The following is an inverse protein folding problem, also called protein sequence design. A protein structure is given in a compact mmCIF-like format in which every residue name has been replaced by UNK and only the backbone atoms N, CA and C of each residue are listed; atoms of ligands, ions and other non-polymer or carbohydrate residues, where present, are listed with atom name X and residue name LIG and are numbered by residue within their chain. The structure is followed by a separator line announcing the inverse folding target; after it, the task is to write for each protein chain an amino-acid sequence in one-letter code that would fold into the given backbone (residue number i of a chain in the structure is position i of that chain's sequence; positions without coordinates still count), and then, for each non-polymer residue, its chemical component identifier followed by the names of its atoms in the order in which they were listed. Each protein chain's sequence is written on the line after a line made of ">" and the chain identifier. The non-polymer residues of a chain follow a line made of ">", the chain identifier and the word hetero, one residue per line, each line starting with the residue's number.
data_IF_113356108621
#
_entry.id   IF_113356108621
#
_cell.length_a   1.000
_cell.length_b   1.000
_cell.length_c   1.000
_cell.angle_alpha   90.00
_cell.angle_beta   90.00
_cell.angle_gamma   90.00
#
_symmetry.space_group_name_H-M   'P 1'
#
loop_
_entity.id
_entity.type
_entity.pdbx_description
1 polymer ?
#
# COMPACT_ATOMS: atom_id res chain seq x y z
N UNK A 1 11.96 -7.19 20.85
CA UNK A 1 11.64 -6.93 19.76
C UNK A 1 11.95 -5.89 19.41
N UNK A 2 13.16 -5.94 18.15
CA UNK A 2 14.32 -5.30 17.49
C UNK A 2 13.61 -3.54 17.22
N UNK A 3 12.23 -3.18 17.07
CA UNK A 3 11.90 -2.09 16.86
C UNK A 3 12.37 -1.37 18.16
N UNK A 4 12.13 -1.85 19.52
CA UNK A 4 11.79 -1.19 20.95
C UNK A 4 13.83 -0.60 20.73
N UNK A 5 14.60 -1.31 20.17
CA UNK A 5 15.98 -0.96 20.11
C UNK A 5 16.23 0.74 19.58
N UNK A 6 15.37 1.04 18.77
CA UNK A 6 15.29 1.81 17.95
C UNK A 6 15.33 3.02 18.68
N UNK A 7 15.96 3.90 19.09
CA UNK A 7 15.71 5.22 19.86
C UNK A 7 16.31 6.43 19.33
N UNK A 8 15.95 7.76 19.43
CA UNK A 8 16.02 8.46 18.99
C UNK A 8 17.59 9.01 19.65
N UNK A 9 18.58 9.86 18.81
CA UNK A 9 19.97 10.28 19.26
C UNK A 9 19.33 10.95 20.24
N UNK A 10 18.56 12.04 20.68
CA UNK A 10 18.43 13.39 21.03
C UNK A 10 18.09 13.05 22.42
N UNK A 11 18.61 13.95 23.40
CA UNK A 11 17.96 14.18 24.74
C UNK A 11 16.32 14.60 24.73
N UNK A 12 15.36 13.51 24.76
CA UNK A 12 13.93 13.98 24.99
C UNK A 12 13.59 13.85 23.24
N UNK A 13 14.10 13.45 22.30
CA UNK A 13 14.02 13.48 21.18
C UNK A 13 12.92 12.05 20.76
N UNK A 14 12.22 12.28 19.59
CA UNK A 14 11.30 11.53 19.01
C UNK A 14 11.36 10.71 18.02
N UNK A 15 11.13 8.91 17.77
CA UNK A 15 10.88 8.76 16.02
C UNK A 15 9.85 8.77 16.10
N UNK A 16 9.96 8.99 14.75
CA UNK A 16 8.33 9.52 13.71
C UNK A 16 8.09 8.35 12.81
N UNK A 17 7.12 8.32 12.66
CA UNK A 17 7.06 6.97 11.38
C UNK A 17 5.79 7.75 10.59
N UNK A 18 5.86 7.81 9.20
CA UNK A 18 4.56 8.35 8.37
C UNK A 18 4.37 7.03 7.70
N UNK A 19 3.69 6.59 7.73
CA UNK A 19 3.10 5.46 6.49
C UNK A 19 1.76 5.53 5.53
N UNK A 20 2.20 5.58 4.51
CA UNK A 20 0.66 5.08 3.74
C UNK A 20 -0.30 4.19 3.88
N UNK A 21 -1.60 5.14 3.97
CA UNK A 21 -2.73 3.86 4.42
C UNK A 21 -3.68 3.29 3.77
N UNK A 22 -3.37 2.03 3.79
CA UNK A 22 -3.47 1.02 3.06
C UNK A 22 -2.88 1.08 1.10
N UNK A 23 -1.68 1.24 1.35
CA UNK A 23 -1.08 1.70 0.04
C UNK A 23 -1.65 0.74 -0.74
N UNK A 24 -1.09 -0.52 -0.62
CA UNK A 24 -1.59 -1.27 -2.02
C UNK A 24 -3.08 -2.09 -2.26
N UNK A 25 -3.95 -1.69 -1.33
CA UNK A 25 -5.19 -1.72 -1.88
C UNK A 25 -5.58 -0.69 -3.27
N UNK A 26 -4.84 0.74 -2.38
CA UNK A 26 -4.91 2.08 -3.23
C UNK A 26 -4.62 1.84 -4.47
N UNK A 27 -2.99 1.97 -4.97
CA UNK A 27 -2.55 1.44 -5.47
C UNK A 27 -2.93 0.11 -6.57
N UNK A 28 -3.65 -1.34 -5.93
CA UNK A 28 -4.18 -1.74 -6.90
C UNK A 28 -5.46 -1.17 -8.05
N UNK A 29 -6.55 -0.45 -7.17
CA UNK A 29 -7.46 0.13 -6.99
C UNK A 29 -7.37 1.16 -8.37
N UNK A 30 -6.36 2.25 -8.25
CA UNK A 30 -5.51 2.77 -9.02
C UNK A 30 -5.09 1.89 -10.33
N UNK A 31 -4.38 1.21 -10.50
CA UNK A 31 -3.98 0.61 -11.49
C UNK A 31 -5.17 -0.43 -12.21
N UNK A 32 -5.93 -0.73 -11.26
CA UNK A 32 -7.13 -1.76 -11.91
C UNK A 32 -7.96 -0.46 -12.25
N UNK A 33 -8.30 0.30 -11.91
CA UNK A 33 -9.59 1.42 -12.36
C UNK A 33 -10.53 0.64 -11.67
N UNK A 34 -10.94 -0.19 -10.60
CA UNK A 34 -12.12 -0.77 -10.31
C UNK A 34 -12.99 0.54 -9.55
N UNK A 35 -14.56 0.19 -9.96
CA UNK A 35 -14.93 1.33 -9.57
C UNK A 35 -15.72 1.59 -8.14
N UNK A 36 -15.79 0.15 -7.91
CA UNK A 36 -15.81 -0.31 -6.62
C UNK A 36 -14.75 0.43 -5.30
N UNK A 37 -13.48 0.01 -5.62
CA UNK A 37 -12.48 0.55 -4.77
C UNK A 37 -12.41 1.78 -4.98
N UNK A 38 -12.24 2.63 -6.03
CA UNK A 38 -12.32 4.00 -6.34
C UNK A 38 -13.53 4.27 -5.54
N UNK A 39 -14.85 4.11 -5.29
CA UNK A 39 -15.98 4.38 -4.23
C UNK A 39 -15.42 4.35 -2.73
N UNK A 40 -15.08 3.23 -2.45
CA UNK A 40 -14.43 2.87 -0.75
C UNK A 40 -13.74 3.69 -0.20
N UNK A 41 -12.97 4.33 -1.15
CA UNK A 41 -11.82 4.79 -0.91
C UNK A 41 -11.74 6.30 -0.54
N UNK A 42 -12.71 6.70 -1.72
CA UNK A 42 -13.51 7.96 -1.39
C UNK A 42 -14.46 8.31 -0.23
N UNK A 43 -15.11 7.30 0.19
CA UNK A 43 -16.12 7.54 0.92
C UNK A 43 -15.21 6.99 2.37
N UNK A 44 -14.00 6.38 2.60
CA UNK A 44 -13.30 6.41 3.75
C UNK A 44 -13.82 4.85 4.49
N UNK A 45 -14.26 3.85 3.64
CA UNK A 45 -14.77 2.39 4.11
C UNK A 45 -13.54 2.08 4.67
N UNK A 46 -13.80 1.28 5.51
CA UNK A 46 -12.92 0.38 6.91
C UNK A 46 -13.05 -0.84 5.82
N UNK A 47 -11.45 -1.27 4.99
CA UNK A 47 -11.45 -2.02 4.10
C UNK A 47 -11.63 -3.30 4.60
N UNK A 48 -10.67 -3.50 6.00
CA UNK A 48 -10.61 -4.63 7.11
C UNK A 48 -11.71 -5.15 7.13
N UNK A 49 -12.91 -4.08 7.63
CA UNK A 49 -14.20 -4.53 8.49
C UNK A 49 -14.97 -4.74 6.78
N UNK A 50 -14.88 -4.58 5.86
CA UNK A 50 -15.61 -4.70 4.65
C UNK A 50 -15.48 -6.50 4.31
N UNK A 51 -14.21 -6.84 4.89
CA UNK A 51 -13.18 -7.83 4.62
C UNK A 51 -13.81 -9.03 5.42
N UNK A 52 -13.92 -8.77 6.59
CA UNK A 52 -14.07 -9.30 8.13
C UNK A 52 -15.86 -9.85 6.88
N UNK A 53 -16.54 -8.44 7.17
CA UNK A 53 -18.29 -8.35 6.92
C UNK A 53 -18.22 -9.92 5.76
N UNK A 54 -17.98 -9.80 4.96
CA UNK A 54 -17.87 -10.78 3.83
C UNK A 54 -17.47 -12.29 4.11
N UNK A 55 -16.50 -12.70 4.56
CA UNK A 55 -15.28 -13.65 5.48
C UNK A 55 -16.60 -14.48 6.52
N UNK A 56 -17.23 -13.57 7.25
CA UNK A 56 -18.40 -14.36 8.28
C UNK A 56 -19.91 -13.64 7.75
N UNK A 57 -20.18 -13.17 6.73
CA UNK A 57 -21.20 -13.27 5.85
C UNK A 57 -21.73 -12.52 7.22
N UNK A 58 -21.76 -11.26 7.58
CA UNK A 58 -22.33 -10.18 8.11
C UNK A 58 -22.27 -8.74 8.06
N UNK A 59 -23.16 -8.09 8.45
CA UNK A 59 -23.46 -6.76 8.70
C UNK A 59 -22.12 -5.73 8.83
N UNK A 60 -21.44 -5.08 8.46
CA UNK A 60 -20.36 -4.49 8.51
C UNK A 60 -20.39 -3.72 10.34
N UNK A 61 -21.64 -3.25 10.88
CA UNK A 61 -21.76 -2.98 11.95
C UNK A 61 -21.68 -3.77 13.14
N UNK A 62 -21.40 -5.03 12.89
CA UNK A 62 -21.53 -6.27 13.69
C UNK A 62 -20.45 -7.18 13.58
N UNK A 63 -19.36 -6.56 12.47
CA UNK A 63 -17.81 -7.00 12.93
C UNK A 63 -17.35 -6.79 14.27
N UNK A 64 -17.13 -7.84 14.92
CA UNK A 64 -16.12 -7.67 16.01
C UNK A 64 -14.36 -7.64 15.68
N UNK A 65 -13.66 -6.56 17.00
CA UNK A 65 -12.31 -6.17 16.82
C UNK A 65 -11.94 -7.47 16.36
N UNK A 66 -12.13 -8.83 16.88
CA UNK A 66 -11.07 -10.15 16.82
C UNK A 66 -11.81 -10.83 15.20
N UNK A 67 -13.00 -10.50 14.75
CA UNK A 67 -12.92 -10.87 13.31
C UNK A 67 -12.43 -9.63 12.27
N UNK A 68 -12.14 -9.08 12.83
CA UNK A 68 -11.78 -7.46 11.80
C UNK A 68 -10.01 -8.06 12.19
N UNK A 69 -9.46 -8.18 13.01
CA UNK A 69 -7.73 -8.69 13.31
C UNK A 69 -7.54 -10.11 12.60
N UNK A 70 -8.48 -11.06 12.62
CA UNK A 70 -8.18 -12.29 11.93
C UNK A 70 -8.18 -12.20 10.23
N UNK A 71 -9.19 -11.41 9.90
CA UNK A 71 -9.35 -11.11 8.36
C UNK A 71 -8.53 -10.21 7.88
N UNK A 72 -7.97 -9.64 8.32
CA UNK A 72 -6.80 -8.38 8.16
C UNK A 72 -5.56 -8.98 6.95
N UNK A 73 -5.16 -10.74 7.31
CA UNK A 73 -4.30 -11.21 6.72
C UNK A 73 -5.09 -11.60 5.41
N UNK A 74 -6.29 -11.62 5.28
CA UNK A 74 -6.66 -11.88 3.92
C UNK A 74 -7.16 -11.41 2.95
N UNK A 75 -7.57 -10.02 3.51
CA UNK A 75 -7.72 -8.28 2.70
C UNK A 75 -7.45 -7.84 1.82
N UNK A 76 -5.89 -8.53 1.39
CA UNK A 76 -5.20 -7.96 0.50
C UNK A 76 -4.51 -9.37 -0.20
N UNK A 77 -4.88 -10.57 -0.03
CA UNK A 77 -4.36 -11.53 -0.40
C UNK A 77 -4.97 -12.05 -1.94
N UNK A 78 -5.76 -11.52 -1.90
CA UNK A 78 -6.55 -11.68 -3.59
C UNK A 78 -6.26 -10.70 -4.71
N UNK A 79 -5.29 -9.36 -4.29
CA UNK A 79 -5.02 -8.69 -4.76
C UNK A 79 -3.31 -9.25 -5.10
N UNK A 80 -2.59 -10.02 -4.50
CA UNK A 80 -1.16 -10.45 -4.40
C UNK A 80 -1.67 -11.87 -5.48
N UNK A 81 -3.03 -12.19 -6.25
CA UNK A 81 -3.37 -13.53 -6.72
C UNK A 81 -3.40 -14.63 -5.88
N UNK A 82 -3.64 -14.48 -4.52
CA UNK A 82 -4.03 -15.53 -3.75
C UNK A 82 -4.95 -16.31 -4.18
N UNK A 83 -5.57 -18.00 -3.75
CA UNK A 83 -6.48 -17.97 -3.71
C UNK A 83 -7.40 -18.66 -2.83
N UNK A 84 -6.64 -18.91 -1.71
CA UNK A 84 -6.87 -20.00 -0.26
C UNK A 84 -6.88 -21.07 0.09
N UNK A 85 -5.85 -21.13 -0.83
CA UNK A 85 -5.13 -22.85 -0.99
C UNK A 85 -4.84 -23.58 -0.07
N UNK A 86 -5.60 -24.36 0.68
CA UNK A 86 -5.24 -25.38 1.96
C UNK A 86 -5.89 -24.04 3.30
N UNK A 87 -6.92 -23.74 2.66
CA UNK A 87 -7.77 -21.98 3.77
C UNK A 87 -8.91 -22.40 3.97
N UNK A 88 -9.84 -22.71 5.14
CA UNK A 88 -10.69 -22.85 5.22
C UNK A 88 -11.91 -22.62 4.30
N UNK A 89 -13.21 -23.37 4.26
CA UNK A 89 -13.94 -22.77 3.23
C UNK A 89 -14.65 -21.58 3.14
N UNK A 90 -14.69 -21.20 4.12
CA UNK A 90 -15.02 -19.80 4.29
C UNK A 90 -14.13 -18.89 3.52
N UNK A 91 -12.75 -18.77 3.70
CA UNK A 91 -12.01 -18.07 3.16
C UNK A 91 -11.76 -18.27 1.68
N UNK A 92 -11.73 -19.14 1.30
CA UNK A 92 -12.13 -19.49 -0.31
C UNK A 92 -13.39 -19.07 -1.16
N UNK A 93 -14.18 -18.80 -0.11
CA UNK A 93 -15.44 -18.63 -0.70
C UNK A 93 -15.08 -16.89 -0.55
N UNK A 94 -14.81 -16.36 0.38
CA UNK A 94 -14.49 -14.67 0.44
C UNK A 94 -13.85 -14.76 -1.28
N UNK A 95 -12.75 -15.45 -1.37
CA UNK A 95 -11.44 -15.19 -2.52
C UNK A 95 -12.53 -15.04 -3.66
N UNK A 96 -13.38 -15.44 -4.28
CA UNK A 96 -14.26 -15.58 -4.85
C UNK A 96 -15.53 -14.35 -5.00
N UNK A 97 -16.05 -14.12 -3.89
CA UNK A 97 -16.62 -13.26 -3.92
C UNK A 97 -16.32 -12.16 -3.80
N UNK A 98 -14.85 -11.77 -3.60
CA UNK A 98 -13.84 -10.31 -3.50
C UNK A 98 -14.15 -10.03 -5.30
N UNK A 99 -13.64 -11.22 -6.29
CA UNK A 99 -13.68 -10.82 -7.73
C UNK A 99 -15.12 -10.80 -7.95
N UNK A 100 -16.06 -11.10 -8.01
CA UNK A 100 -18.21 -10.38 -7.80
C UNK A 100 -17.64 -9.04 -7.46
N UNK A 101 -17.19 -8.70 -6.39
CA UNK A 101 -17.19 -7.09 -6.17
C UNK A 101 -16.39 -6.47 -6.47
N UNK A 102 -15.11 -6.69 -6.77
CA UNK A 102 -13.72 -6.04 -7.59
C UNK A 102 -13.77 -6.26 -8.47
N UNK A 103 -14.72 -6.15 -9.52
CA UNK A 103 -14.81 -7.17 -10.95
C UNK A 103 -13.62 -6.15 -11.76
N UNK A 104 -13.01 -4.80 -11.57
CA UNK A 104 -12.23 -4.32 -12.45
C UNK A 104 -10.57 -5.10 -11.67
N UNK A 105 -10.94 -5.25 -10.88
CA UNK A 105 -9.34 -6.10 -10.15
C UNK A 105 -9.18 -7.34 -11.07
N UNK A 106 -10.47 -8.31 -11.36
CA UNK A 106 -10.35 -9.21 -11.88
C UNK A 106 -10.25 -9.10 -13.75
N UNK A 107 -10.72 -7.61 -13.84
CA UNK A 107 -10.74 -7.55 -15.55
C UNK A 107 -8.85 -7.09 -15.55
N UNK A 108 -8.27 -6.67 -14.73
CA UNK A 108 -6.72 -6.25 -14.20
C UNK A 108 -6.19 -7.56 -14.90
N UNK A 109 -6.40 -8.12 -13.23
CA UNK A 109 -5.37 -9.67 -13.56
C UNK A 109 -5.79 -10.40 -14.62
N UNK A 110 -6.81 -10.23 -15.45
CA UNK A 110 -6.86 -10.78 -16.85
C UNK A 110 -5.89 -10.38 -18.01
N UNK A 111 -5.90 -8.70 -17.76
CA UNK A 111 -4.98 -7.48 -18.81
C UNK A 111 -3.62 -8.12 -19.20
N UNK A 112 -3.14 -8.11 -17.67
CA UNK A 112 -2.17 -8.64 -17.00
C UNK A 112 -1.74 -10.03 -17.60
N UNK A 113 -2.29 -10.85 -17.04
CA UNK A 113 -2.08 -12.25 -17.86
C UNK A 113 -2.22 -12.71 -18.68
N UNK A 114 -2.94 -12.23 -19.84
CA UNK A 114 -3.09 -12.14 -21.19
C UNK A 114 -2.22 -11.60 -22.07
N UNK A 115 -1.70 -10.38 -21.55
CA UNK A 115 -0.97 -9.14 -21.75
C UNK A 115 0.38 -9.76 -21.99
N UNK A 116 0.77 -10.26 -21.10
CA UNK A 116 2.35 -10.97 -20.36
C UNK A 116 2.53 -12.06 -21.50
N UNK A 117 1.94 -12.71 -22.13
CA UNK A 117 1.81 -13.42 -23.33
C UNK A 117 2.63 -13.03 -24.66
N UNK A 118 2.39 -12.13 -24.73
CA UNK A 118 2.58 -11.46 -25.99
C UNK A 118 4.05 -11.23 -26.30
N UNK A 119 5.00 -10.80 -24.95
CA UNK A 119 6.08 -10.37 -25.45
C UNK A 119 7.10 -10.39 -23.69
N UNK A 120 6.22 -11.20 -23.08
CA UNK A 120 6.89 -11.29 -21.61
C UNK A 120 6.99 -10.18 -20.84
N UNK A 121 6.43 -9.01 -21.48
CA UNK A 121 6.75 -7.42 -20.72
C UNK A 121 5.21 -7.11 -19.96
N UNK A 122 5.41 -6.78 -18.70
CA UNK A 122 4.52 -5.89 -18.32
C UNK A 122 5.00 -4.52 -17.53
N UNK A 123 4.22 -3.26 -17.47
CA UNK A 123 4.74 -2.20 -17.61
C UNK A 123 4.02 -1.42 -16.53
N UNK A 124 4.16 -0.80 -15.88
CA UNK A 124 3.19 0.30 -14.61
C UNK A 124 3.56 1.66 -15.27
N UNK A 125 2.80 2.51 -15.00
CA UNK A 125 2.75 4.18 -15.26
C UNK A 125 4.05 4.73 -15.37
N UNK A 126 4.93 4.46 -13.78
CA UNK A 126 6.07 5.53 -13.93
C UNK A 126 7.24 4.53 -15.06
N UNK A 127 6.61 3.80 -16.19
CA UNK A 127 7.64 3.03 -17.33
C UNK A 127 8.42 2.47 -16.70
N UNK A 128 8.53 1.38 -15.54
CA UNK A 128 9.21 0.53 -15.09
C UNK A 128 8.41 -0.76 -15.73
N UNK A 129 9.46 -1.53 -16.21
CA UNK A 129 8.87 -2.87 -16.72
C UNK A 129 9.53 -4.27 -16.04
N UNK A 130 8.60 -5.37 -15.74
CA UNK A 130 8.83 -6.80 -15.94
C UNK A 130 9.20 -7.53 -16.54
N UNK A 131 9.79 -8.26 -16.98
CA UNK A 131 10.14 -9.03 -18.08
C UNK A 131 9.80 -10.45 -17.80
N UNK A 132 8.63 -11.72 -18.19
CA UNK A 132 9.06 -13.32 -17.69
C UNK A 132 9.00 -13.28 -19.83
N UNK A 133 10.79 -14.16 -19.31
CA UNK A 133 10.64 -14.61 -21.13
C UNK A 133 10.04 -16.05 -21.18
N UNK A 134 9.92 -16.42 -20.64
CA UNK A 134 8.93 -18.05 -20.47
C UNK A 134 7.92 -17.73 -20.09
N UNK A 135 7.46 -16.92 -20.17
CA UNK A 135 5.75 -17.27 -19.64
C UNK A 135 4.87 -18.02 -20.61
N UNK A 136 4.08 -18.73 -20.28
CA UNK A 136 3.14 -19.76 -21.11
C UNK A 136 1.98 -20.23 -20.36
N UNK A 137 1.06 -20.21 -20.91
CA UNK A 137 -0.20 -20.71 -20.47
C UNK A 137 -0.43 -22.17 -19.94
N UNK A 138 -0.18 -22.61 -18.72
CA UNK A 138 -0.89 -23.45 -17.72
C UNK A 138 -2.01 -24.20 -18.43
N UNK A 139 -2.62 -25.39 -18.56
CA UNK A 139 -3.52 -26.12 -18.63
C UNK A 139 -4.82 -25.84 -18.09
N UNK A 140 -4.85 -25.09 -16.49
CA UNK A 140 -5.87 -24.36 -15.86
C UNK A 140 -6.01 -23.47 -16.18
N UNK A 141 -5.63 -22.83 -17.40
CA UNK A 141 -5.92 -21.32 -17.78
C UNK A 141 -5.12 -19.97 -17.25
N UNK A 142 -4.47 -20.39 -16.20
CA UNK A 142 -3.55 -19.09 -15.75
C UNK A 142 -1.98 -19.20 -16.35
N UNK A 143 -1.27 -18.44 -16.16
CA UNK A 143 -0.10 -17.90 -17.06
C UNK A 143 1.02 -18.67 -15.49
N UNK A 144 1.82 -19.68 -16.15
CA UNK A 144 3.64 -19.53 -15.38
C UNK A 144 3.76 -18.07 -14.66
N UNK A 145 3.97 -17.79 -13.41
CA UNK A 145 4.61 -16.96 -12.78
C UNK A 145 2.98 -16.06 -12.43
N UNK A 146 2.04 -16.42 -12.28
CA UNK A 146 1.25 -15.57 -12.54
C UNK A 146 0.97 -14.60 -10.86
N UNK A 147 1.11 -15.01 -9.47
CA UNK A 147 1.27 -14.26 -8.69
C UNK A 147 2.43 -12.80 -8.58
N UNK A 148 3.05 -13.19 -8.91
CA UNK A 148 4.56 -12.12 -9.65
C UNK A 148 3.97 -11.46 -10.89
N UNK A 149 3.12 -11.58 -11.44
CA UNK A 149 2.52 -10.86 -12.64
C UNK A 149 1.84 -9.95 -12.34
N UNK A 150 0.97 -10.12 -11.29
CA UNK A 150 -0.60 -9.31 -10.77
C UNK A 150 -0.15 -8.51 -9.74
N UNK A 151 0.93 -9.23 -8.80
CA UNK A 151 1.25 -8.52 -7.22
C UNK A 151 2.46 -7.52 -7.99
N UNK A 152 3.77 -7.62 -8.87
CA UNK A 152 5.21 -6.66 -9.04
C UNK A 152 4.35 -5.38 -9.33
N UNK A 153 3.13 -5.31 -10.24
CA UNK A 153 2.73 -4.11 -10.56
C UNK A 153 2.37 -3.26 -9.64
N UNK A 154 1.37 -3.90 -8.57
CA UNK A 154 0.95 -2.89 -7.24
C UNK A 154 2.33 -2.46 -6.45
N UNK A 155 3.44 -3.45 -5.86
CA UNK A 155 4.14 -2.87 -5.00
C UNK A 155 5.18 -2.67 -5.54
N UNK A 156 5.19 -2.28 -7.35
CA UNK A 156 6.23 -1.37 -7.35
C UNK A 156 6.02 -0.20 -8.05
N UNK A 157 4.84 0.34 -8.01
CA UNK A 157 4.17 1.34 -8.17
C UNK A 157 3.76 2.66 -6.98
N UNK A 158 3.52 1.30 -5.37
CA UNK A 158 3.73 1.94 -4.40
C UNK A 158 5.20 2.08 -3.96
N UNK A 159 6.43 1.63 -4.31
CA UNK A 159 7.40 1.63 -4.20
C UNK A 159 7.77 3.29 -5.05
N UNK A 160 7.85 2.97 -6.10
CA UNK A 160 7.97 4.25 -7.02
C UNK A 160 7.37 5.53 -6.56
N UNK A 161 6.31 5.69 -5.77
CA UNK A 161 5.66 6.70 -5.24
C UNK A 161 6.32 6.71 -3.61
N UNK A 162 6.77 6.04 -3.14
CA UNK A 162 7.61 5.92 -1.98
C UNK A 162 9.12 6.52 -1.85
N UNK A 163 9.97 6.21 -3.00
CA UNK A 163 11.04 7.02 -3.38
C UNK A 163 10.67 8.31 -4.11
N UNK A 164 9.81 9.06 -4.61
CA UNK A 164 8.88 10.48 -4.71
C UNK A 164 8.91 10.65 -3.50
N UNK A 165 8.17 10.73 -2.50
CA UNK A 165 8.21 10.75 -1.24
C UNK A 165 9.92 11.20 -0.12
N UNK A 166 10.51 9.94 -0.65
CA UNK A 166 11.86 10.05 0.05
C UNK A 166 12.70 11.68 -0.30
N UNK A 167 12.57 11.61 -1.64
CA UNK A 167 13.10 12.49 -2.07
C UNK A 167 13.07 13.73 -1.78
N UNK A 168 11.17 14.02 -1.66
CA UNK A 168 10.45 15.12 -1.32
C UNK A 168 10.36 15.64 -0.01
N UNK A 169 10.40 14.63 0.65
CA UNK A 169 10.93 14.99 2.36
C UNK A 169 12.39 15.53 2.41
N UNK A 170 13.47 14.43 1.79
CA UNK A 170 14.53 14.96 2.24
C UNK A 170 14.92 16.84 1.58
N UNK A 171 14.38 16.69 0.31
CA UNK A 171 14.27 18.19 0.12
C UNK A 171 13.64 19.12 1.19
N UNK A 172 12.71 18.71 1.66
CA UNK A 172 11.73 19.73 2.64
C UNK A 172 12.90 19.80 3.52
N UNK A 173 13.37 18.86 4.37
CA UNK A 173 13.93 18.76 5.88
C UNK A 173 15.20 19.36 5.48
N UNK A 174 15.85 19.66 4.36
CA UNK A 174 17.17 20.15 4.06
C UNK A 174 16.72 22.00 3.68
N UNK A 175 15.62 22.23 2.89
CA UNK A 175 15.05 23.49 2.87
C UNK A 175 14.65 24.28 4.52
N UNK A 176 14.18 23.55 4.82
CA UNK A 176 13.86 24.20 6.68
C UNK A 176 14.70 24.08 7.56
N UNK A 177 16.19 23.70 6.82
CA UNK A 177 17.21 23.58 8.01
C UNK A 177 16.92 22.40 8.88
N UNK A 178 16.40 21.97 8.78
CA UNK A 178 16.07 20.70 10.33
C UNK A 178 16.89 19.63 11.25
N UNK A 179 17.32 20.27 12.07
CA UNK A 179 18.26 18.88 13.01
C UNK A 179 17.92 17.77 12.67
N UNK A 180 16.54 17.37 13.04
CA UNK A 180 15.80 16.21 12.42
C UNK A 180 16.23 15.72 11.48
N UNK A 181 16.39 14.11 11.08
CA UNK A 181 16.97 13.52 10.84
C UNK A 181 15.98 12.35 9.91
N UNK A 182 15.62 11.73 8.45
CA UNK A 182 15.34 10.76 7.50
C UNK A 182 16.29 9.67 8.40
N UNK A 183 15.53 8.84 8.59
CA UNK A 183 16.67 7.23 9.34
C UNK A 183 16.73 6.06 8.07
N UNK A 184 15.61 5.66 7.98
CA UNK A 184 15.11 4.52 6.72
C UNK A 184 13.42 4.88 6.28
N UNK A 185 13.48 3.76 5.30
CA UNK A 185 12.30 3.61 4.29
C UNK A 185 11.78 1.89 4.60
N UNK A 186 10.85 1.57 5.59
CA UNK A 186 10.50 0.12 5.09
C UNK A 186 8.99 0.16 4.61
N UNK A 187 9.07 -0.57 3.45
CA UNK A 187 7.78 -0.38 2.61
C UNK A 187 7.32 0.99 2.17
N UNK A 188 6.09 1.24 2.47
CA UNK A 188 5.19 2.19 2.97
C UNK A 188 5.33 3.04 3.66
N UNK A 189 6.46 2.99 4.47
CA UNK A 189 6.75 4.00 5.78
C UNK A 189 8.13 4.84 5.57
N UNK A 190 8.21 6.25 6.13
CA UNK A 190 9.25 6.73 6.22
C UNK A 190 9.55 7.09 7.87
N UNK A 191 10.83 6.63 8.30
CA UNK A 191 10.91 6.69 9.70
C UNK A 191 12.02 8.19 10.05
N UNK A 192 11.52 8.92 10.71
CA UNK A 192 12.95 9.93 11.06
C UNK A 192 12.95 10.50 13.03
N UNK A 193 14.01 10.66 12.65
CA UNK A 193 14.79 10.81 14.33
C UNK A 193 14.30 12.39 14.76
N UNK A 194 13.94 12.49 15.36
CA UNK A 194 13.68 14.08 15.42
C UNK A 194 13.43 15.00 16.87
N UNK A 195 14.39 16.08 16.50
CA UNK A 195 14.51 17.02 17.71
C UNK A 195 13.20 17.50 18.34
N UNK A 196 13.52 17.70 19.60
CA UNK A 196 12.34 17.70 20.33
C UNK A 196 11.38 19.11 20.10
N UNK A 197 12.27 19.84 19.55
CA UNK A 197 11.63 21.37 19.10
C UNK A 197 11.12 21.71 17.79
N UNK A 198 11.09 20.39 17.09
CA UNK A 198 10.59 20.06 14.99
C UNK A 198 9.02 18.77 14.87
N UNK A 199 8.89 19.07 16.17
CA UNK A 199 8.00 17.97 15.87
C UNK A 199 7.27 18.16 14.98
N UNK A 200 6.17 19.26 14.95
CA UNK A 200 5.75 20.00 13.93
C UNK A 200 6.20 19.80 12.83
N UNK A 201 7.25 20.90 12.52
CA UNK A 201 7.60 21.00 10.97
C UNK A 201 8.14 19.75 10.57
N UNK A 202 8.40 18.65 11.18
CA UNK A 202 8.72 17.39 10.80
C UNK A 202 7.24 17.11 10.00
N UNK A 203 6.24 16.66 10.87
CA UNK A 203 5.22 16.20 10.54
C UNK A 203 4.90 16.81 9.46
N UNK A 204 4.24 18.62 9.19
CA UNK A 204 4.09 19.35 8.31
C UNK A 204 4.94 18.58 6.99
N UNK A 205 6.32 18.44 6.93
CA UNK A 205 7.20 18.21 5.95
C UNK A 205 6.85 16.93 5.30
N UNK A 206 6.67 15.62 6.38
CA UNK A 206 6.33 14.52 5.87
C UNK A 206 4.49 14.23 5.31
N UNK A 207 3.94 14.91 5.50
CA UNK A 207 2.50 15.22 5.17
C UNK A 207 2.62 15.82 3.76
N UNK A 208 3.41 16.82 3.60
CA UNK A 208 3.84 17.33 2.09
C UNK A 208 4.44 16.59 1.54
N UNK A 209 5.20 16.40 1.95
CA UNK A 209 6.17 15.23 1.08
C UNK A 209 5.33 13.70 0.52
N UNK A 210 4.85 13.19 1.16
CA UNK A 210 4.15 11.96 0.88
C UNK A 210 2.87 12.45 0.21
N UNK A 211 2.29 13.04 0.80
CA UNK A 211 0.43 13.29 -0.21
C UNK A 211 0.95 14.27 -1.07
N UNK A 212 2.04 14.88 -1.30
CA UNK A 212 2.09 15.51 -2.37
C UNK A 212 2.98 14.70 -3.87
N UNK A 213 3.67 13.40 -3.49
CA UNK A 213 4.03 12.14 -4.16
C UNK A 213 3.32 12.04 -5.62
N UNK A 214 1.69 12.51 -5.23
CA UNK A 214 0.77 11.59 -6.15
C UNK A 214 0.99 13.09 -7.36
N UNK A 215 1.13 14.19 -6.98
CA UNK A 215 1.16 15.34 -7.98
C UNK A 215 2.49 15.35 -8.64
N UNK A 216 3.34 14.93 -8.12
CA UNK A 216 4.70 15.07 -8.80
C UNK A 216 4.70 13.38 -9.68
N UNK A 217 4.29 12.46 -9.01
CA UNK A 217 4.20 11.62 -9.98
C UNK A 217 3.40 12.06 -11.20
N UNK A 218 2.17 12.42 -11.32
CA UNK A 218 0.98 12.83 -12.43
C UNK A 218 1.98 13.62 -13.42
N UNK A 219 2.77 14.10 -12.98
CA UNK A 219 3.44 15.62 -14.14
C UNK A 219 4.54 14.66 -14.97
N UNK A 220 5.34 13.18 -13.86
CA UNK A 220 6.27 12.67 -14.51
C UNK A 220 6.03 11.44 -15.10
N UNK A 221 4.99 11.09 -15.22
CA UNK A 221 4.60 9.87 -15.93
C UNK A 221 3.75 9.85 -16.78
N UNK A 222 2.97 11.25 -16.87
CA UNK A 222 2.04 11.90 -17.24
C UNK A 222 0.77 10.46 -17.49
N UNK A 223 0.53 11.00 -16.10
CA UNK A 223 -0.29 9.31 -15.56
C UNK A 223 -1.94 10.45 -14.37
N UNK A 224 -3.01 10.29 -14.96
CA UNK A 224 -4.18 11.09 -13.88
C UNK A 224 -4.18 10.05 -12.89
N UNK A 225 -4.25 10.15 -11.55
CA UNK A 225 -4.45 9.37 -10.54
C UNK A 225 -6.01 9.58 -10.00
N UNK A 226 -6.78 8.86 -10.06
CA UNK A 226 -8.16 9.00 -9.39
C UNK A 226 -8.54 8.68 -8.16
N UNK A 227 -7.40 8.09 -7.11
CA UNK A 227 -7.34 7.94 -6.25
C UNK A 227 -6.24 8.77 -5.41
N UNK A 228 -6.61 9.55 -3.91
CA UNK A 228 -5.92 10.04 -3.24
C UNK A 228 -5.25 8.99 -2.40
N UNK A 229 -3.93 9.50 -1.88
CA UNK A 229 -2.96 8.56 -0.88
C UNK A 229 -2.96 9.30 0.06
N UNK A 230 -3.52 8.95 1.55
CA UNK A 230 -3.50 9.19 3.05
C UNK A 230 -2.25 8.71 3.24
N UNK A 231 -2.00 9.47 4.44
CA UNK A 231 -1.39 8.95 5.45
C UNK A 231 -1.56 9.09 7.19
N UNK A 232 -1.13 7.93 7.31
CA UNK A 232 -0.77 8.10 9.45
C UNK A 232 0.62 8.59 9.56
N UNK A 233 0.47 9.25 10.91
CA UNK A 233 1.94 9.86 11.14
C UNK A 233 1.60 9.35 13.04
N UNK A 234 2.71 8.48 13.20
CA UNK A 234 2.87 8.09 14.64
C UNK A 234 4.43 8.10 15.19
N UNK A 235 4.15 8.36 16.61
CA UNK A 235 5.56 9.12 17.05
C UNK A 235 5.59 8.50 18.53
N UNK A 236 6.78 8.35 18.83
CA UNK A 236 7.27 7.58 20.10
C UNK A 236 8.80 7.65 20.54
N UNK A 237 8.98 7.41 22.17
CA UNK A 237 10.07 7.27 22.57
C UNK A 237 10.97 5.85 21.96
N UNK A 238 10.88 5.08 21.75
CA UNK A 238 11.36 4.52 20.24
C UNK A 238 10.18 3.47 19.28
N UNK A 239 10.78 3.06 18.29
CA UNK A 239 9.86 2.33 17.06
C UNK A 239 9.24 1.87 17.42
N UNK A 240 9.10 0.69 18.76
CA UNK A 240 7.95 -0.19 18.56
C UNK A 240 6.67 0.79 19.27
N UNK A 241 7.18 1.60 20.75
CA UNK A 241 6.00 2.12 21.14
C UNK A 241 5.59 3.66 20.89
N UNK A 242 4.80 3.43 19.66
CA UNK A 242 4.24 4.68 19.21
C UNK A 242 2.58 4.72 19.25
N UNK A 243 2.68 6.43 19.52
CA UNK A 243 1.11 6.63 19.20
C UNK A 243 1.10 7.25 18.46
N UNK A 244 -0.24 7.40 17.15
CA UNK A 244 -0.72 8.33 16.43
C UNK A 244 -0.81 9.92 16.89
N UNK A 245 -0.17 10.64 16.06
CA UNK A 245 -0.57 11.76 15.83
C UNK A 245 -1.90 12.46 15.49
N UNK A 246 -2.47 13.50 16.73
CA UNK A 246 -3.34 14.27 15.68
C UNK A 246 -3.62 14.91 14.31
#
# INVERSE_FOLDING_TARGET
>A
PVRRAVVSRFENGTVVEADFSSAEFVICGELSRDAQIISDVKNGKDLHKQTASIIYQCDPSQVTKDQRQNSKKYSFAPIYGGRGMGESELVQNYMKEFFTIYEGIAAYHKRLSDGVLKNGIVQIPSGRQFFWPDVTRLRGGRTTFYTQIVNYPVQSAAADLMMISCIRAFRKFKELKLKSKLVLTVHDSLVADVFPTEIDQVKDALKWAMVGAIGEAEQRWDYTFALPLEIEITGGKNWLDQVEFD
#
